data_IF_521870310963
#
_entry.id   IF_521870310963
#
_cell.length_a   1.000
_cell.length_b   1.000
_cell.length_c   1.000
_cell.angle_alpha   90.00
_cell.angle_beta   90.00
_cell.angle_gamma   90.00
#
_symmetry.space_group_name_H-M   'P 1'
#
loop_
_entity.id
_entity.type
_entity.pdbx_description
1 polymer ?
#
# COMPACT_ATOMS: atom_id res chain seq x y z
N UNK A 1 -52.35 0.92 19.07
CA UNK A 1 -52.39 0.98 17.84
C UNK A 1 -51.87 1.56 16.66
N UNK A 2 -50.29 0.85 16.31
CA UNK A 2 -49.22 1.92 15.70
C UNK A 2 -49.39 1.60 14.35
N UNK A 3 -49.71 2.61 14.14
CA UNK A 3 -50.01 2.77 12.21
C UNK A 3 -48.30 2.38 11.47
N UNK A 4 -48.31 1.43 11.31
CA UNK A 4 -47.15 0.59 10.53
C UNK A 4 -47.36 1.93 8.91
N UNK A 5 -46.74 2.95 8.81
CA UNK A 5 -46.37 3.85 7.53
C UNK A 5 -45.59 2.79 6.26
N UNK A 6 -46.03 1.60 5.96
CA UNK A 6 -45.17 0.73 4.81
C UNK A 6 -44.95 2.14 3.75
N UNK A 7 -44.43 2.83 3.37
CA UNK A 7 -43.91 3.29 2.27
C UNK A 7 -43.33 2.81 1.15
N UNK A 8 -44.36 1.63 0.43
CA UNK A 8 -44.05 0.73 -0.67
C UNK A 8 -42.58 1.30 -1.78
N UNK A 9 -42.74 2.57 -1.80
CA UNK A 9 -42.13 3.13 -3.07
C UNK A 9 -41.47 4.28 -2.40
N UNK A 10 -41.22 5.28 -1.40
CA UNK A 10 -41.08 6.34 -1.30
C UNK A 10 -39.39 6.68 -0.78
N UNK A 11 -39.15 7.77 -0.20
CA UNK A 11 -37.70 7.82 0.79
C UNK A 11 -38.00 7.45 2.30
N UNK A 12 -37.60 6.21 2.75
CA UNK A 12 -37.68 6.15 3.94
C UNK A 12 -36.68 7.01 5.01
N UNK A 13 -37.29 7.25 6.13
CA UNK A 13 -36.66 7.55 7.38
C UNK A 13 -35.63 6.77 7.71
N UNK A 14 -33.94 7.10 7.30
CA UNK A 14 -32.89 6.14 7.88
C UNK A 14 -31.75 6.82 8.45
N UNK A 15 -30.70 6.41 9.42
CA UNK A 15 -29.84 6.78 9.93
C UNK A 15 -28.82 7.06 8.87
N UNK A 16 -27.91 8.01 8.73
CA UNK A 16 -26.35 8.33 7.68
C UNK A 16 -25.29 6.77 8.62
N UNK A 17 -24.78 6.19 8.35
CA UNK A 17 -23.84 5.25 8.38
C UNK A 17 -22.69 5.88 9.20
N UNK A 18 -22.31 7.44 8.77
CA UNK A 18 -21.57 8.04 9.23
C UNK A 18 -21.61 9.16 10.66
N UNK A 19 -22.86 9.59 10.59
CA UNK A 19 -22.63 9.82 11.80
C UNK A 19 -23.94 10.29 12.55
N UNK A 20 -24.58 8.91 12.03
CA UNK A 20 -25.55 8.95 12.62
C UNK A 20 -26.97 9.70 12.35
N UNK A 21 -27.17 10.80 11.75
CA UNK A 21 -28.20 11.70 11.48
C UNK A 21 -29.16 11.35 10.75
N UNK A 22 -30.29 11.60 11.23
CA UNK A 22 -31.48 10.85 10.28
C UNK A 22 -31.87 11.93 8.84
N UNK A 23 -32.18 11.11 7.92
CA UNK A 23 -32.17 11.31 6.66
C UNK A 23 -33.39 10.46 5.89
N UNK A 24 -34.30 11.19 4.78
CA UNK A 24 -34.94 10.83 3.98
C UNK A 24 -34.40 9.93 2.72
N UNK A 25 -34.17 8.74 2.41
CA UNK A 25 -33.54 8.28 1.15
C UNK A 25 -34.07 6.81 0.95
N UNK A 26 -33.71 6.58 0.05
CA UNK A 26 -33.85 5.01 -1.03
C UNK A 26 -33.70 4.00 -0.04
N UNK A 27 -34.51 3.01 -0.32
CA UNK A 27 -33.89 1.81 0.29
C UNK A 27 -32.91 1.26 0.23
N UNK A 28 -31.66 1.63 -0.88
CA UNK A 28 -30.28 1.03 -0.58
C UNK A 28 -29.30 2.09 -0.08
N UNK A 29 -29.96 3.81 -0.02
CA UNK A 29 -29.10 4.52 0.28
C UNK A 29 -28.85 4.48 1.80
N UNK A 30 -27.61 4.51 1.98
CA UNK A 30 -26.71 4.30 3.38
C UNK A 30 -26.13 5.48 4.63
N UNK A 31 -25.44 6.59 3.22
CA UNK A 31 -25.81 7.76 3.64
C UNK A 31 -26.03 8.88 3.47
N UNK A 32 -26.24 10.73 3.84
CA UNK A 32 -27.10 11.45 3.03
C UNK A 32 -26.21 11.70 2.01
N UNK A 33 -25.22 12.22 1.73
CA UNK A 33 -24.91 12.31 0.22
C UNK A 33 -23.32 11.36 0.29
N UNK A 34 -22.75 12.05 -1.30
CA UNK A 34 -21.70 11.33 -1.43
C UNK A 34 -20.22 11.93 -0.69
N UNK A 35 -20.49 13.22 0.37
CA UNK A 35 -19.48 13.57 0.96
C UNK A 35 -19.37 12.40 2.27
N UNK A 36 -20.63 12.35 2.78
CA UNK A 36 -20.77 11.43 3.81
C UNK A 36 -20.45 10.05 3.53
N UNK A 37 -20.33 9.36 2.67
CA UNK A 37 -20.17 7.80 2.10
C UNK A 37 -18.07 8.39 1.53
N UNK A 38 -18.01 9.60 1.14
CA UNK A 38 -16.34 9.28 1.17
C UNK A 38 -15.94 9.48 2.35
N UNK A 39 -16.74 10.41 3.44
CA UNK A 39 -15.57 10.54 4.61
C UNK A 39 -15.86 8.97 5.17
N UNK A 40 -17.06 8.07 5.79
CA UNK A 40 -17.04 6.72 6.37
C UNK A 40 -15.87 5.80 5.38
N UNK A 41 -15.69 6.02 4.12
CA UNK A 41 -15.08 4.98 3.31
C UNK A 41 -13.72 5.61 3.66
N UNK A 42 -13.14 6.41 3.78
CA UNK A 42 -11.70 6.98 4.21
C UNK A 42 -11.41 6.49 5.05
N UNK A 43 -12.19 6.85 6.50
CA UNK A 43 -12.07 6.36 8.06
C UNK A 43 -11.52 5.08 7.51
N UNK A 44 -12.60 4.65 7.54
CA UNK A 44 -12.65 2.64 7.40
C UNK A 44 -10.78 2.38 6.48
N UNK A 45 -11.05 3.06 5.49
CA UNK A 45 -9.55 2.58 5.01
C UNK A 45 -8.48 2.93 5.67
N UNK A 46 -8.45 4.42 5.93
CA UNK A 46 -7.10 5.16 7.14
C UNK A 46 -7.14 3.49 8.70
N UNK A 47 -8.08 3.21 8.64
CA UNK A 47 -7.72 2.33 10.03
C UNK A 47 -7.38 0.89 9.42
N UNK A 48 -7.83 0.46 8.14
CA UNK A 48 -7.42 -0.66 7.51
C UNK A 48 -5.80 -0.96 6.89
N UNK A 49 -5.63 0.65 6.65
CA UNK A 49 -3.60 1.38 6.41
C UNK A 49 -3.12 1.70 7.73
N UNK A 50 -3.63 1.97 8.56
CA UNK A 50 -3.15 1.91 9.99
C UNK A 50 -2.37 0.57 10.30
N UNK A 51 -3.12 -0.48 10.59
CA UNK A 51 -2.35 -1.97 10.66
C UNK A 51 -0.93 -2.22 9.53
N UNK A 52 -1.18 -1.80 8.64
CA UNK A 52 -0.24 -2.09 7.34
C UNK A 52 0.65 -0.70 7.28
N UNK A 53 0.52 0.61 8.20
CA UNK A 53 1.93 1.45 8.14
C UNK A 53 3.13 1.02 8.73
N UNK A 54 3.22 0.65 9.35
CA UNK A 54 5.28 -0.62 9.60
C UNK A 54 5.58 -1.17 8.24
N UNK A 55 4.36 -1.68 7.61
CA UNK A 55 5.40 -2.67 6.32
C UNK A 55 5.47 -1.32 5.39
N UNK A 56 4.54 -0.43 5.10
CA UNK A 56 4.57 0.77 4.01
C UNK A 56 5.98 1.43 4.22
N UNK A 57 6.05 1.49 5.83
CA UNK A 57 6.97 2.85 6.17
C UNK A 57 8.16 1.74 5.56
N UNK A 58 8.47 0.46 6.10
CA UNK A 58 9.93 -0.29 5.80
C UNK A 58 10.43 -0.20 4.53
N UNK A 59 9.37 -0.67 3.60
CA UNK A 59 9.37 -0.12 1.84
C UNK A 59 9.73 1.06 1.67
N UNK A 60 8.51 1.99 2.19
CA UNK A 60 9.03 3.40 1.47
C UNK A 60 10.77 3.52 1.79
N UNK A 61 11.62 3.29 3.26
CA UNK A 61 12.84 3.68 3.32
C UNK A 61 13.48 2.55 2.46
N UNK A 62 13.08 1.77 2.49
CA UNK A 62 14.29 0.70 1.61
C UNK A 62 14.30 0.90 0.07
N UNK A 63 13.18 1.80 -0.63
CA UNK A 63 13.05 2.13 -1.92
C UNK A 63 13.80 3.95 -1.70
N UNK A 64 14.22 4.85 -0.42
CA UNK A 64 14.79 5.74 -0.68
C UNK A 64 16.11 5.20 -0.63
N UNK A 65 17.13 3.52 0.19
CA UNK A 65 17.94 3.60 0.09
C UNK A 65 18.42 3.21 -1.06
N UNK A 66 17.60 2.50 -2.12
CA UNK A 66 17.84 1.84 -3.39
C UNK A 66 17.97 3.63 -4.23
N UNK A 67 16.97 4.26 -4.31
CA UNK A 67 17.23 5.37 -4.93
C UNK A 67 18.32 6.63 -4.51
N UNK A 68 18.78 6.37 -3.34
CA UNK A 68 20.28 6.83 -3.02
C UNK A 68 21.54 6.25 -3.40
N UNK A 69 20.98 4.98 -3.67
CA UNK A 69 22.15 4.16 -4.49
C UNK A 69 22.43 4.74 -5.88
N UNK A 70 21.16 4.87 -6.52
CA UNK A 70 21.39 5.89 -7.80
C UNK A 70 21.98 6.94 -8.11
N UNK A 71 21.67 7.72 -7.18
CA UNK A 71 22.06 9.46 -6.25
C UNK A 71 23.69 9.04 -6.84
N UNK A 72 24.43 7.98 -6.27
CA UNK A 72 25.45 8.13 -5.34
C UNK A 72 26.27 6.91 -6.81
N UNK A 73 25.84 6.70 -7.93
CA UNK A 73 26.37 5.92 -8.43
C UNK A 73 26.94 4.55 -8.11
N UNK A 74 25.67 4.07 -7.53
CA UNK A 74 26.22 2.43 -6.90
C UNK A 74 25.50 1.68 -7.87
N UNK A 75 24.48 1.64 -8.33
CA UNK A 75 23.52 0.78 -9.39
C UNK A 75 24.52 -0.23 -10.25
N UNK A 76 24.21 -1.56 -10.08
CA UNK A 76 25.19 -2.58 -10.99
C UNK A 76 25.84 -2.99 -10.37
N UNK A 77 26.87 -2.06 -9.15
CA UNK A 77 27.77 -2.84 -8.47
C UNK A 77 27.37 -4.18 -7.29
N UNK A 78 28.02 -4.51 -7.00
CA UNK A 78 28.26 -5.50 -5.92
C UNK A 78 28.43 -4.46 -3.97
N UNK A 79 27.40 -4.15 -3.47
CA UNK A 79 27.42 -3.23 -2.02
C UNK A 79 27.48 -4.27 -0.91
N UNK A 80 28.04 -3.67 0.36
CA UNK A 80 27.79 -4.79 1.22
C UNK A 80 26.55 -4.32 1.94
N UNK A 81 25.43 -5.75 1.94
CA UNK A 81 24.17 -4.81 2.51
C UNK A 81 24.50 -4.52 3.88
N UNK A 82 25.06 -4.81 4.86
CA UNK A 82 25.52 -4.18 6.04
C UNK A 82 25.95 -2.52 5.89
N UNK A 83 26.03 -1.85 5.22
CA UNK A 83 26.01 -0.33 4.61
C UNK A 83 24.75 0.01 4.58
N UNK A 84 23.90 -0.85 3.35
CA UNK A 84 22.44 -0.30 3.13
C UNK A 84 21.83 -0.62 4.51
N UNK A 85 21.50 -1.73 5.59
CA UNK A 85 21.05 -1.92 6.54
C UNK A 85 21.58 -0.72 7.49
N UNK A 86 22.58 -0.43 8.18
CA UNK A 86 22.47 1.50 8.30
C UNK A 86 21.98 2.33 7.88
N UNK A 87 21.35 2.17 7.02
CA UNK A 87 20.63 3.34 5.91
C UNK A 87 19.21 3.20 6.17
N UNK A 88 18.81 1.63 6.83
CA UNK A 88 17.60 1.09 7.01
C UNK A 88 16.67 0.51 5.36
N UNK A 89 17.82 0.03 5.05
CA UNK A 89 17.35 -0.99 4.04
C UNK A 89 16.69 -2.34 5.11
N UNK A 90 15.78 -3.00 4.39
CA UNK A 90 15.53 -3.96 4.91
C UNK A 90 15.47 -5.26 3.73
N UNK A 91 16.22 -6.24 4.14
CA UNK A 91 16.02 -6.99 2.56
C UNK A 91 14.98 -7.81 2.25
N UNK A 92 13.99 -8.06 3.96
CA UNK A 92 13.22 -9.09 3.95
C UNK A 92 11.87 -8.42 3.97
N UNK A 93 11.50 -6.99 3.23
CA UNK A 93 10.23 -6.21 2.94
C UNK A 93 9.60 -7.05 1.94
N UNK A 94 8.05 -6.77 1.79
CA UNK A 94 7.68 -7.57 0.59
C UNK A 94 7.83 -7.03 -0.68
N UNK A 95 8.27 -8.13 -1.05
CA UNK A 95 8.48 -7.87 -2.45
C UNK A 95 8.23 -8.47 -3.58
N UNK A 96 8.32 -8.90 -5.41
CA UNK A 96 7.77 -8.90 -6.50
C UNK A 96 8.63 -9.89 -6.66
N UNK A 97 8.96 -11.39 -7.11
CA UNK A 97 9.92 -12.03 -7.38
C UNK A 97 10.25 -12.46 -9.34
N UNK A 98 10.79 -11.58 -9.76
CA UNK A 98 11.47 -11.44 -11.41
C UNK A 98 11.79 -12.36 -11.36
N UNK A 99 12.40 -13.00 -12.32
CA UNK A 99 13.18 -13.66 -13.24
C UNK A 99 13.45 -13.17 -14.31
N UNK A 100 15.08 -13.17 -14.53
CA UNK A 100 15.46 -12.51 -15.67
C UNK A 100 15.12 -13.63 -16.78
N UNK A 101 15.26 -13.19 -17.77
CA UNK A 101 14.69 -14.65 -19.11
C UNK A 101 16.46 -14.46 -19.94
N UNK A 102 17.55 -13.62 -19.83
CA UNK A 102 18.63 -14.11 -20.28
C UNK A 102 19.09 -14.95 -19.79
N UNK A 103 19.33 -14.88 -18.08
CA UNK A 103 20.38 -15.56 -16.75
C UNK A 103 19.64 -16.29 -16.01
N UNK A 104 18.49 -16.52 -16.44
CA UNK A 104 17.60 -17.17 -15.07
C UNK A 104 17.41 -16.71 -13.95
N UNK A 105 18.88 -15.45 -13.13
CA UNK A 105 18.24 -14.85 -12.33
C UNK A 105 17.19 -14.44 -10.85
N UNK A 106 16.84 -14.95 -10.04
CA UNK A 106 15.88 -14.24 -9.22
C UNK A 106 16.29 -12.90 -9.07
N UNK A 107 15.46 -11.70 -9.09
CA UNK A 107 15.78 -10.22 -8.38
C UNK A 107 14.30 -10.15 -7.56
N UNK A 108 14.45 -10.31 -6.38
CA UNK A 108 13.93 -9.05 -5.83
C UNK A 108 12.78 -7.27 -6.19
N UNK A 109 12.05 -7.43 -7.26
CA UNK A 109 11.41 -5.89 -7.00
C UNK A 109 10.54 -5.36 -6.64
N UNK A 110 11.18 -4.08 -6.37
CA UNK A 110 10.49 -3.14 -5.17
C UNK A 110 10.20 -2.10 -6.71
N UNK A 111 9.13 -1.40 -7.08
CA UNK A 111 8.71 -1.11 -7.82
C UNK A 111 9.59 -0.61 -8.76
N UNK A 112 10.49 0.78 -9.02
CA UNK A 112 11.21 0.69 -10.10
C UNK A 112 12.50 -0.03 -10.22
N UNK A 113 13.02 -0.33 -9.17
CA UNK A 113 13.92 -0.95 -8.46
C UNK A 113 13.42 -2.68 -8.43
N UNK A 114 15.53 -3.30 -9.04
CA UNK A 114 15.08 -4.46 -8.63
C UNK A 114 16.79 -4.97 -7.63
N UNK A 115 16.53 -5.87 -6.69
CA UNK A 115 17.91 -6.35 -6.14
C UNK A 115 18.16 -7.58 -5.89
N UNK A 116 19.31 -8.06 -6.21
CA UNK A 116 19.92 -9.43 -5.64
C UNK A 116 20.47 -9.79 -4.50
N UNK A 117 20.10 -10.17 -4.07
CA UNK A 117 21.29 -10.78 -2.38
C UNK A 117 22.56 -11.82 -3.63
N UNK A 118 23.66 -11.60 -3.01
CA UNK A 118 25.31 -12.77 -3.44
C UNK A 118 24.76 -14.15 -2.16
N UNK A 119 25.38 -15.23 -2.84
CA UNK A 119 24.90 -16.54 -2.33
C UNK A 119 25.17 -16.64 -1.07
N UNK A 120 26.17 -15.96 -0.18
CA UNK A 120 27.06 -15.72 0.95
C UNK A 120 25.84 -14.23 1.77
N UNK A 121 24.75 -14.00 1.42
CA UNK A 121 24.08 -13.00 1.55
C UNK A 121 24.79 -11.91 2.31
N UNK A 122 25.89 -11.54 1.85
CA UNK A 122 26.80 -10.38 2.58
C UNK A 122 26.85 -9.19 1.50
N UNK A 123 26.47 -9.00 0.35
CA UNK A 123 26.46 -8.30 -0.53
C UNK A 123 25.56 -8.29 -1.36
N UNK A 124 25.09 -7.23 -2.20
CA UNK A 124 23.69 -6.86 -2.93
C UNK A 124 24.00 -6.39 -4.23
N UNK A 125 23.39 -6.21 -4.94
CA UNK A 125 23.38 -5.75 -6.08
C UNK A 125 22.21 -4.96 -6.54
N UNK A 126 22.08 -4.34 -7.16
CA UNK A 126 20.31 -3.16 -7.04
C UNK A 126 20.59 -2.43 -8.47
N UNK A 127 19.35 -2.85 -9.37
CA UNK A 127 19.12 -2.69 -10.71
C UNK A 127 18.22 -1.66 -10.70
N UNK A 128 17.97 -0.26 -12.02
CA UNK A 128 17.21 0.36 -12.02
C UNK A 128 16.17 -0.83 -13.48
N UNK A 129 14.84 -0.71 -12.63
CA UNK A 129 14.51 -1.52 -13.83
C UNK A 129 13.56 -0.02 -14.91
N UNK A 130 14.11 -0.56 -16.40
CA UNK A 130 13.24 0.77 -17.22
C UNK A 130 11.96 0.62 -17.65
N UNK A 131 11.54 1.29 -17.27
CA UNK A 131 9.78 0.94 -17.39
C UNK A 131 9.63 1.47 -19.33
#
# INVERSE_FOLDING_TARGET
MAHEILQLGGPHLKACKCCGLEFYGRRNQKFIDTTHKANYNNQKNAVKREKLSPVFKKMATSYYVMENCQRRDMLDRWIHITDLIKEGFDANIPTNLIKSKTDGKQFYKLLDYAFRLSEDGTKIIIHQLKS
#
